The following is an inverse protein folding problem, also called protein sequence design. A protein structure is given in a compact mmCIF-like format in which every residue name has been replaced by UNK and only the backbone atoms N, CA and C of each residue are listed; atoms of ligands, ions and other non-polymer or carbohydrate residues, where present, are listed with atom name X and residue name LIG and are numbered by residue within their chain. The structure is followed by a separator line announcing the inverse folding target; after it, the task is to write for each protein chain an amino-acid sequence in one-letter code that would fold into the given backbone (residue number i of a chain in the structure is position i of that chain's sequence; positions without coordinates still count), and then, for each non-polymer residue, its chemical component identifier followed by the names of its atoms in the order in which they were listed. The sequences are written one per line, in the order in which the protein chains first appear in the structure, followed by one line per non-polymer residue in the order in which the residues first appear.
data_IF_243812447947
#
_entry.id   IF_243812447947
#
_cell.length_a   1.000
_cell.length_b   1.000
_cell.length_c   1.000
_cell.angle_alpha   90.00
_cell.angle_beta   90.00
_cell.angle_gamma   90.00
#
_symmetry.space_group_name_H-M   'P 1'
#
loop_
_entity.id
_entity.type
_entity.pdbx_description
1 polymer ?
#
# COMPACT_ATOMS: atom_id res chain seq x y z
N UNK A 1 -0.84 17.83 -22.99
CA UNK A 1 -1.83 16.76 -22.04
C UNK A 1 -0.96 16.45 -22.07
N UNK A 2 -0.82 16.65 -20.08
CA UNK A 2 -0.12 15.85 -18.69
C UNK A 2 -0.35 14.93 -18.69
N UNK A 3 0.31 14.03 -18.45
CA UNK A 3 0.13 12.35 -18.51
C UNK A 3 -0.49 12.43 -16.92
N UNK A 4 -1.26 11.49 -16.37
CA UNK A 4 -1.65 11.24 -14.75
C UNK A 4 0.07 10.68 -14.55
N UNK A 5 0.36 11.38 -13.03
CA UNK A 5 1.11 10.46 -12.19
C UNK A 5 1.17 9.44 -12.10
N UNK A 6 2.74 8.10 -12.35
CA UNK A 6 2.62 7.06 -12.66
C UNK A 6 2.34 6.56 -10.80
N UNK A 7 2.22 5.17 -10.33
CA UNK A 7 2.19 5.12 -9.24
C UNK A 7 3.34 5.29 -8.34
N UNK A 8 4.90 5.08 -8.88
CA UNK A 8 5.72 5.28 -8.22
C UNK A 8 6.56 6.93 -8.22
N UNK A 9 5.37 7.85 -9.38
CA UNK A 9 5.85 8.91 -8.72
C UNK A 9 4.64 9.34 -7.67
N UNK A 10 3.42 8.94 -7.28
CA UNK A 10 2.67 9.31 -6.43
C UNK A 10 3.87 8.80 -4.93
N UNK A 11 4.53 6.97 -5.10
CA UNK A 11 5.37 6.46 -3.94
C UNK A 11 6.36 8.00 -3.29
N UNK A 12 6.73 8.14 -4.25
CA UNK A 12 7.83 9.47 -4.42
C UNK A 12 7.17 9.97 -3.32
N UNK A 13 6.17 10.93 -3.60
CA UNK A 13 6.03 12.36 -3.49
C UNK A 13 5.45 11.68 -1.45
N UNK A 14 4.80 10.73 -1.71
CA UNK A 14 4.33 10.25 -0.55
C UNK A 14 5.39 9.94 0.31
N UNK A 15 6.65 9.38 0.36
CA UNK A 15 7.82 9.00 0.93
C UNK A 15 8.79 10.26 0.88
N UNK A 16 8.96 11.31 0.12
CA UNK A 16 9.57 12.47 -0.02
C UNK A 16 9.04 14.10 0.35
N UNK A 17 7.57 14.04 0.35
CA UNK A 17 6.96 15.30 0.63
C UNK A 17 5.99 14.63 1.72
N UNK A 18 5.28 14.00 2.00
CA UNK A 18 3.99 14.34 2.44
C UNK A 18 4.19 13.72 3.81
N UNK A 19 5.30 12.25 4.21
CA UNK A 19 5.62 11.47 4.91
C UNK A 19 6.30 12.50 6.23
N UNK A 20 7.44 12.90 5.58
CA UNK A 20 8.17 13.71 6.23
C UNK A 20 7.58 15.21 6.41
N UNK A 21 7.45 16.18 5.36
CA UNK A 21 7.20 17.57 5.57
C UNK A 21 6.23 17.52 6.04
N UNK A 22 4.90 17.06 5.77
CA UNK A 22 3.65 17.53 5.80
C UNK A 22 2.92 16.68 7.32
N UNK A 23 3.34 15.38 7.42
CA UNK A 23 3.05 14.86 9.03
C UNK A 23 3.76 14.34 9.36
N UNK A 24 4.98 15.12 9.35
CA UNK A 24 6.09 15.18 10.50
C UNK A 24 6.11 13.64 11.09
N UNK A 25 6.07 12.59 10.42
CA UNK A 25 6.31 11.16 10.53
C UNK A 25 7.60 11.26 11.20
N UNK A 26 8.04 9.60 11.82
CA UNK A 26 9.02 9.52 12.59
C UNK A 26 10.19 8.41 11.52
N UNK A 27 10.88 8.99 11.44
CA UNK A 27 11.82 7.62 10.71
C UNK A 27 11.34 6.32 10.90
N UNK A 28 11.37 5.69 11.99
CA UNK A 28 10.95 4.22 12.26
C UNK A 28 9.46 4.28 11.37
N UNK A 29 8.42 5.24 11.30
CA UNK A 29 6.97 5.33 10.89
C UNK A 29 7.46 4.54 8.80
N UNK A 30 8.48 5.76 8.93
CA UNK A 30 8.90 5.64 7.29
C UNK A 30 9.42 4.64 6.82
N UNK A 31 10.08 4.46 7.83
CA UNK A 31 11.03 2.67 7.18
C UNK A 31 9.72 1.69 6.91
N UNK A 32 9.14 1.37 8.49
CA UNK A 32 8.16 -0.07 8.34
C UNK A 32 6.98 0.36 7.26
N UNK A 33 6.88 1.88 6.81
CA UNK A 33 5.94 2.10 5.44
C UNK A 33 6.30 1.54 4.22
N UNK A 34 7.48 2.12 4.31
CA UNK A 34 8.41 1.69 2.90
C UNK A 34 8.23 0.08 2.48
N UNK A 35 8.77 -0.57 3.80
CA UNK A 35 8.76 -1.92 3.76
C UNK A 35 7.11 -2.47 3.32
N UNK A 36 6.61 -1.76 4.02
CA UNK A 36 5.16 -2.61 3.90
C UNK A 36 4.85 -2.80 2.04
N UNK A 37 4.79 -0.98 1.63
CA UNK A 37 5.33 -1.07 0.43
C UNK A 37 6.10 -2.27 -0.87
N UNK A 38 6.80 -2.09 -0.16
CA UNK A 38 8.11 -2.44 -1.32
C UNK A 38 7.62 -4.19 -1.07
N UNK A 39 6.93 -4.83 0.09
CA UNK A 39 6.45 -6.38 -0.13
C UNK A 39 5.30 -6.34 -0.85
N UNK A 40 4.58 -5.15 -0.86
CA UNK A 40 3.05 -5.20 -1.48
C UNK A 40 3.47 -5.24 -2.97
N UNK A 41 4.24 -4.56 -3.71
CA UNK A 41 4.37 -4.50 -4.85
C UNK A 41 5.36 -5.41 -5.76
N UNK A 42 6.20 -6.53 -4.49
CA UNK A 42 7.14 -7.27 -5.06
C UNK A 42 5.89 -8.63 -5.22
N UNK A 43 4.65 -8.30 -4.25
CA UNK A 43 4.09 -9.70 -4.31
C UNK A 43 3.20 -9.53 -5.58
N UNK A 44 2.62 -7.98 -5.55
CA UNK A 44 1.54 -8.18 -7.38
C UNK A 44 2.41 -8.33 -8.15
N UNK A 45 3.54 -7.82 -7.95
CA UNK A 45 4.33 -8.03 -10.06
C UNK A 45 4.53 -9.47 -9.58
N UNK A 46 4.91 -10.51 -8.97
CA UNK A 46 5.43 -11.64 -9.14
C UNK A 46 3.72 -12.98 -9.20
N UNK A 47 2.41 -12.07 -8.79
CA UNK A 47 1.42 -12.43 -9.10
C UNK A 47 1.00 -12.30 -10.61
N UNK A 48 1.51 -11.40 -11.50
CA UNK A 48 1.14 -10.61 -12.14
C UNK A 48 2.46 -11.06 -13.44
N UNK A 49 2.98 -11.77 -13.12
CA UNK A 49 4.44 -12.34 -14.03
C UNK A 49 4.87 -11.52 -14.87
N UNK A 50 5.11 -10.08 -13.84
CA UNK A 50 5.71 -8.99 -14.41
C UNK A 50 7.09 -8.38 -13.36
N UNK A 51 7.70 -7.61 -13.98
CA UNK A 51 8.95 -6.66 -13.14
C UNK A 51 7.76 -5.55 -12.06
N UNK A 52 8.60 -5.63 -11.35
CA UNK A 52 7.72 -4.16 -10.23
C UNK A 52 7.45 -2.54 -10.83
N UNK A 53 9.20 -2.43 -12.11
CA UNK A 53 8.49 -1.21 -12.55
C UNK A 53 7.41 -0.70 -13.78
N UNK A 54 6.93 -2.15 -13.84
CA UNK A 54 5.70 -2.25 -15.02
C UNK A 54 4.11 -2.40 -13.83
N UNK A 55 3.89 -1.99 -12.60
CA UNK A 55 3.23 -1.97 -11.77
C UNK A 55 2.50 -0.60 -11.88
N UNK A 56 1.13 -1.04 -12.38
CA UNK A 56 0.46 0.03 -12.57
C UNK A 56 -0.58 0.69 -11.21
N UNK A 57 -1.04 1.77 -10.95
CA UNK A 57 -2.46 2.28 -10.05
C UNK A 57 -3.54 0.93 -10.14
N UNK A 58 -4.11 1.00 -11.21
CA UNK A 58 -4.96 -0.13 -11.45
C UNK A 58 -4.68 -2.18 -11.16
N UNK A 59 -3.21 -2.11 -10.74
CA UNK A 59 -2.94 -3.10 -10.24
C UNK A 59 -2.92 -3.83 -9.05
N UNK A 60 -3.12 -2.21 -8.20
CA UNK A 60 -2.86 -2.76 -6.82
C UNK A 60 -3.92 -1.97 -6.35
N UNK A 61 -5.54 -3.22 -6.56
CA UNK A 61 -6.59 -3.19 -6.11
C UNK A 61 -7.22 -3.94 -5.16
N UNK A 62 -7.87 -3.86 -4.79
CA UNK A 62 -8.75 -4.63 -3.31
C UNK A 62 -8.27 -5.98 -3.00
N UNK A 63 -8.45 -6.61 -4.26
CA UNK A 63 -8.00 -8.19 -4.25
C UNK A 63 -6.56 -8.36 -4.19
N UNK A 64 -6.19 -7.71 -4.66
CA UNK A 64 -4.18 -7.90 -4.54
C UNK A 64 -3.80 -7.90 -3.22
N UNK A 65 -4.62 -6.29 -2.52
CA UNK A 65 -4.19 -6.05 -1.21
C UNK A 65 -4.61 -6.73 -0.13
N UNK A 66 -5.80 -7.89 -0.22
CA UNK A 66 -6.28 -9.00 0.39
C UNK A 66 -5.45 -10.29 0.25
N UNK A 67 -5.20 -10.22 -0.82
CA UNK A 67 -4.33 -11.34 -1.45
C UNK A 67 -2.95 -11.45 -0.39
N UNK A 68 -2.43 -10.19 -0.82
CA UNK A 68 -1.17 -9.87 -0.41
C UNK A 68 -0.77 -9.77 1.43
N UNK A 69 -1.81 -9.48 2.35
CA UNK A 69 -2.11 -9.66 3.77
C UNK A 69 -2.43 -10.97 3.93
N UNK A 70 -3.45 -12.23 3.14
CA UNK A 70 -3.60 -12.98 3.41
C UNK A 70 -2.28 -13.90 3.62
N UNK A 71 -1.45 -13.40 2.22
CA UNK A 71 0.10 -14.74 1.92
C UNK A 71 1.02 -14.29 3.46
N UNK A 72 0.93 -13.35 3.64
CA UNK A 72 2.13 -12.89 4.75
C UNK A 72 1.60 -13.34 6.08
N UNK A 73 0.43 -13.45 6.22
CA UNK A 73 0.04 -14.06 7.10
C UNK A 73 -0.24 -15.57 7.27
N UNK A 74 -0.25 -16.22 6.54
CA UNK A 74 -0.20 -17.72 6.46
C UNK A 74 1.50 -17.91 5.98
N UNK A 75 2.27 -17.71 5.15
CA UNK A 75 3.62 -18.20 4.83
C UNK A 75 4.31 -17.89 6.43
N UNK A 76 4.41 -16.74 6.92
CA UNK A 76 5.34 -16.47 7.95
C UNK A 76 4.67 -16.88 9.39
N UNK A 77 3.50 -17.37 9.56
CA UNK A 77 2.77 -17.62 10.84
C UNK A 77 2.79 -16.11 12.07
N UNK A 78 2.60 -15.19 11.13
CA UNK A 78 2.93 -13.64 11.11
C UNK A 78 1.32 -13.93 11.85
N UNK A 79 1.32 -13.19 13.38
CA UNK A 79 0.10 -12.50 14.03
C UNK A 79 -0.92 -11.68 13.35
N UNK A 80 -2.23 -11.81 13.61
CA UNK A 80 -3.25 -10.90 13.06
C UNK A 80 -2.92 -9.42 13.50
N UNK A 81 -1.84 -9.06 14.40
CA UNK A 81 -1.36 -7.70 14.78
C UNK A 81 -0.52 -7.42 13.56
N UNK A 82 0.39 -8.44 13.43
CA UNK A 82 1.74 -7.97 12.39
C UNK A 82 0.78 -7.45 10.99
N UNK A 83 -0.12 -8.67 10.69
CA UNK A 83 -0.93 -7.93 9.35
C UNK A 83 -1.72 -7.13 9.37
N UNK A 84 -2.08 -6.74 10.79
CA UNK A 84 -2.99 -5.54 10.68
C UNK A 84 -2.05 -3.72 10.73
N UNK A 85 -1.09 -4.52 11.08
CA UNK A 85 0.35 -3.05 11.01
C UNK A 85 0.64 -3.10 9.91
N UNK A 86 0.75 -4.33 8.78
CA UNK A 86 1.14 -4.38 7.19
C UNK A 86 -0.29 -3.23 6.75
N UNK A 87 -1.07 -3.74 6.93
CA UNK A 87 -2.56 -3.16 6.51
C UNK A 87 -2.64 -1.39 6.77
N UNK A 88 -2.02 -1.13 8.07
CA UNK A 88 -2.43 0.28 8.32
C UNK A 88 -1.78 1.15 7.56
N UNK A 89 -0.17 0.44 7.05
CA UNK A 89 0.81 0.69 6.12
C UNK A 89 0.37 1.07 4.69
N UNK A 90 -0.18 0.38 4.22
CA UNK A 90 -0.88 0.42 2.94
C UNK A 90 -1.73 1.28 2.71
N UNK A 91 -2.92 1.49 3.90
CA UNK A 91 -4.25 2.68 3.93
C UNK A 91 -3.40 4.12 3.95
N UNK A 92 -2.48 4.26 5.08
CA UNK A 92 -1.74 5.35 4.97
C UNK A 92 -2.00 5.80 3.73
N UNK A 93 -0.47 5.11 2.68
CA UNK A 93 -0.88 5.51 1.13
C UNK A 93 -1.70 5.75 0.40
N UNK A 94 -2.87 4.55 0.56
CA UNK A 94 -3.90 4.84 -0.14
C UNK A 94 -5.04 5.84 0.01
N UNK A 95 -4.84 6.74 1.06
CA UNK A 95 -5.42 7.79 1.68
C UNK A 95 -4.65 8.85 0.80
N UNK A 96 -3.37 8.91 0.77
CA UNK A 96 -2.85 9.47 -0.15
C UNK A 96 -2.63 10.01 -1.46
N UNK A 97 -3.09 8.46 -2.14
CA UNK A 97 -3.51 8.58 -3.30
C UNK A 97 -5.28 8.73 -3.72
N UNK A 98 -6.03 9.33 -2.71
CA UNK A 98 -7.13 9.99 -2.55
C UNK A 98 -7.44 10.84 -2.72
N UNK A 99 -6.24 11.41 -2.08
CA UNK A 99 -6.35 12.81 -2.02
C UNK A 99 -5.93 13.65 -3.22
N UNK A 100 -4.88 12.63 -3.95
CA UNK A 100 -4.12 13.14 -5.11
C UNK A 100 -4.59 12.76 -6.59
N UNK A 101 -5.52 11.78 -6.71
CA UNK A 101 -5.86 11.00 -7.83
C UNK A 101 -7.77 10.71 -7.46
N UNK A 102 -8.33 11.17 -8.20
CA UNK A 102 -9.79 11.60 -8.13
C UNK A 102 -10.23 10.20 -9.12
N UNK A 103 -8.97 10.26 -10.31
CA UNK A 103 -9.72 9.17 -11.62
C UNK A 103 -10.05 7.78 -10.70
N UNK A 104 -9.23 7.78 -9.65
CA UNK A 104 -9.34 6.41 -9.29
C UNK A 104 -9.81 5.65 -7.59
N UNK A 105 -10.89 6.88 -7.41
CA UNK A 105 -11.24 7.23 -6.34
C UNK A 105 -11.34 5.86 -5.85
N UNK A 106 -12.76 5.36 -6.34
CA UNK A 106 -13.37 4.06 -6.16
C UNK A 106 -12.62 2.71 -5.99
N UNK A 107 -11.73 2.55 -6.38
CA UNK A 107 -10.64 1.71 -6.37
C UNK A 107 -9.88 1.99 -4.49
N UNK A 108 -9.86 3.28 -4.55
CA UNK A 108 -9.01 3.63 -3.30
C UNK A 108 -9.93 2.84 -2.24
N UNK A 109 -11.07 3.73 -2.21
CA UNK A 109 -12.11 3.41 -1.32
C UNK A 109 -12.30 1.91 -0.91
N UNK A 110 -12.00 0.99 -1.91
CA UNK A 110 -12.40 -0.30 -1.76
C UNK A 110 -11.40 -1.05 -1.01
N UNK A 111 -10.18 -0.28 -1.60
CA UNK A 111 -8.74 -0.83 -0.78
C UNK A 111 -9.06 -0.47 0.80
N UNK A 112 -9.51 1.18 1.29
CA UNK A 112 -9.62 1.62 2.34
C UNK A 112 -10.72 0.53 3.27
N UNK A 113 -11.63 0.07 2.49
CA UNK A 113 -12.57 -0.44 3.10
C UNK A 113 -12.40 -2.02 3.86
N UNK A 114 -10.96 -2.92 3.86
CA UNK A 114 -10.90 -3.86 3.94
C UNK A 114 -10.70 -3.83 5.06
N UNK A 115 -11.14 -5.02 6.26
CA UNK A 115 -11.11 -4.92 7.57
C UNK A 115 -9.89 -5.03 8.15
N UNK A 116 -9.28 -4.71 9.26
CA UNK A 116 -8.82 -4.97 10.21
C UNK A 116 -8.84 -7.05 10.62
N UNK A 117 -7.86 -7.81 10.75
CA UNK A 117 -8.81 -9.11 11.58
C UNK A 117 -8.69 -8.66 12.79
N UNK A 118 -9.50 -9.46 13.49
CA UNK A 118 -9.28 -9.28 14.93
C UNK A 118 -8.16 -10.05 15.75
N UNK A 119 -7.52 -8.94 16.65
CA UNK A 119 -6.93 -9.80 17.24
C UNK A 119 -6.99 -11.12 18.04
N UNK A 120 -6.63 -12.35 18.55
CA UNK A 120 -6.74 -13.12 19.59
C UNK A 120 -6.35 -12.79 21.02
N UNK A 121 -7.14 -12.76 21.76
CA UNK A 121 -6.32 -12.65 22.95
C UNK A 121 -6.22 -13.63 24.02
#
# INVERSE_FOLDING_TARGET
MKRAPSLFAYVQSYFTQYLPKQRGASVHTIRAYRDALTMLFKFVAEQRGQEIAFLQIGDIDADAVTRFLDHIEAQRSNSAATRNCRRAAIRGFFKHLLRNDLAHSQQFVRVLAIPAKKARQ
#
